data_IF_408632460622
#
_entry.id   IF_408632460622
#
_cell.length_a   1.000
_cell.length_b   1.000
_cell.length_c   1.000
_cell.angle_alpha   90.00
_cell.angle_beta   90.00
_cell.angle_gamma   90.00
#
_symmetry.space_group_name_H-M   'P 1'
#
loop_
_entity.id
_entity.type
_entity.pdbx_description
1 polymer ?
#
# COMPACT_ATOMS: atom_id res chain seq x y z
N UNK A 1 -29.54 0.17 9.34
CA UNK A 1 -28.23 0.93 9.92
C UNK A 1 -27.85 0.51 10.92
N UNK A 2 -26.78 -1.07 11.35
CA UNK A 2 -26.71 -1.85 12.48
C UNK A 2 -25.46 -0.78 13.28
N UNK A 3 -25.69 0.25 13.73
CA UNK A 3 -24.72 1.31 14.32
C UNK A 3 -23.99 0.88 15.86
N UNK A 4 -24.52 -0.47 15.75
CA UNK A 4 -24.70 -0.90 17.42
C UNK A 4 -23.94 -2.32 17.42
N UNK A 5 -23.81 -3.12 16.14
CA UNK A 5 -22.93 -4.11 16.49
C UNK A 5 -21.79 -4.30 16.21
N UNK A 6 -20.73 -4.92 17.17
CA UNK A 6 -19.65 -5.17 16.84
C UNK A 6 -19.04 -5.86 15.40
N UNK A 7 -17.85 -5.49 15.12
CA UNK A 7 -17.27 -5.64 13.73
C UNK A 7 -17.17 -7.10 13.64
N UNK A 8 -16.81 -8.00 14.37
CA UNK A 8 -16.90 -9.21 14.86
C UNK A 8 -17.45 -10.06 14.57
N UNK A 9 -19.10 -9.27 14.69
CA UNK A 9 -20.51 -10.10 14.77
C UNK A 9 -21.18 -9.62 13.75
N UNK A 10 -20.73 -8.78 12.45
CA UNK A 10 -21.26 -8.32 11.33
C UNK A 10 -20.87 -9.51 10.24
N UNK A 11 -22.12 -9.87 9.84
CA UNK A 11 -22.51 -10.96 8.67
C UNK A 11 -22.57 -9.90 7.25
N UNK A 12 -21.51 -10.39 6.76
CA UNK A 12 -21.41 -10.06 5.33
C UNK A 12 -21.17 -8.17 5.18
N UNK A 13 -19.92 -7.45 6.16
CA UNK A 13 -19.85 -5.81 6.32
C UNK A 13 -19.86 -5.27 4.54
N UNK A 14 -20.51 -3.97 4.92
CA UNK A 14 -20.22 -2.76 4.00
C UNK A 14 -18.94 -2.32 4.09
N UNK A 15 -17.75 -2.73 3.15
CA UNK A 15 -16.52 -1.56 3.08
C UNK A 15 -16.67 -0.88 2.31
N UNK A 16 -16.11 0.48 3.40
CA UNK A 16 -15.84 1.62 2.20
C UNK A 16 -14.69 2.34 2.40
N UNK A 17 -14.03 3.07 1.84
CA UNK A 17 -12.76 3.23 1.45
C UNK A 17 -12.57 4.88 2.00
N UNK A 18 -12.02 5.48 2.97
CA UNK A 18 -12.06 6.75 4.13
C UNK A 18 -10.95 7.57 3.74
N UNK A 19 -10.73 8.75 4.48
CA UNK A 19 -9.75 9.38 4.22
C UNK A 19 -9.28 9.59 2.74
N UNK A 20 -9.59 11.49 2.02
CA UNK A 20 -9.13 11.15 0.66
C UNK A 20 -8.15 12.34 1.38
N UNK A 21 -7.94 12.85 1.99
CA UNK A 21 -6.76 13.89 2.49
C UNK A 21 -5.69 14.06 1.70
N UNK A 22 -5.26 12.86 1.09
CA UNK A 22 -4.09 13.14 0.37
C UNK A 22 -4.52 12.51 -1.26
N UNK A 23 -6.05 12.28 -1.26
CA UNK A 23 -6.24 12.11 -2.72
C UNK A 23 -6.13 12.96 -4.11
N UNK A 24 -5.83 12.79 -5.23
CA UNK A 24 -5.71 13.82 -5.96
C UNK A 24 -6.30 13.08 -7.33
N UNK A 25 -6.71 13.91 -8.70
CA UNK A 25 -7.08 13.77 -9.33
C UNK A 25 -6.15 13.29 -10.77
N UNK A 26 -6.14 11.97 -10.88
CA UNK A 26 -5.42 11.13 -11.94
C UNK A 26 -5.19 12.19 -13.19
N UNK A 27 -6.26 12.46 -13.82
CA UNK A 27 -6.23 13.37 -15.19
C UNK A 27 -5.44 14.84 -14.84
N UNK A 28 -5.34 15.54 -13.81
CA UNK A 28 -4.89 16.59 -13.62
C UNK A 28 -3.15 16.59 -12.76
N UNK A 29 -2.83 15.23 -12.37
CA UNK A 29 -1.82 14.92 -11.53
C UNK A 29 -0.75 13.56 -12.74
N UNK A 30 -0.25 14.32 -13.46
CA UNK A 30 0.40 13.08 -14.25
C UNK A 30 1.66 12.19 -13.58
N UNK A 31 2.35 13.10 -12.49
CA UNK A 31 3.30 12.64 -11.65
C UNK A 31 3.40 12.93 -9.74
N UNK A 32 1.92 12.17 -9.10
CA UNK A 32 1.91 12.78 -7.92
C UNK A 32 2.91 12.19 -7.04
N UNK A 33 3.12 12.73 -5.69
CA UNK A 33 4.01 12.56 -4.87
C UNK A 33 3.20 12.03 -4.08
N UNK A 34 3.32 10.34 -3.77
CA UNK A 34 2.79 9.39 -2.58
C UNK A 34 2.94 10.12 -1.19
N UNK A 35 1.84 10.12 -0.54
CA UNK A 35 1.93 10.15 0.72
C UNK A 35 1.67 8.92 1.43
N UNK A 36 2.04 7.72 0.92
CA UNK A 36 1.46 5.90 1.71
C UNK A 36 2.61 6.52 2.33
N UNK A 37 2.09 5.16 3.57
CA UNK A 37 3.19 5.08 4.29
C UNK A 37 4.63 4.27 3.65
N UNK A 38 5.32 4.12 4.33
CA UNK A 38 6.82 3.49 3.10
C UNK A 38 6.51 2.36 3.16
N UNK A 39 5.68 1.11 4.39
CA UNK A 39 5.72 0.19 4.39
C UNK A 39 4.71 -0.80 3.03
N UNK A 40 4.16 0.28 2.83
CA UNK A 40 2.81 0.49 1.96
C UNK A 40 2.70 0.87 0.71
N UNK A 41 3.97 1.45 0.52
CA UNK A 41 4.37 1.99 -0.41
C UNK A 41 4.92 1.44 -1.67
N UNK A 42 4.24 1.93 -3.14
CA UNK A 42 4.97 0.75 -4.22
C UNK A 42 6.13 1.18 -4.84
N UNK A 43 7.18 0.11 -4.94
CA UNK A 43 8.74 -0.02 -4.97
C UNK A 43 9.17 1.59 -5.96
N UNK A 44 8.52 1.64 -7.03
CA UNK A 44 8.58 2.98 -7.80
C UNK A 44 8.30 4.17 -6.87
N UNK A 45 8.07 4.24 -5.76
CA UNK A 45 7.90 5.44 -4.56
C UNK A 45 9.57 4.84 -3.92
N UNK A 46 9.39 3.88 -3.40
CA UNK A 46 10.90 3.73 -2.88
C UNK A 46 12.28 3.05 -3.49
N UNK A 47 12.27 3.79 -5.04
CA UNK A 47 13.34 3.69 -5.51
C UNK A 47 12.83 5.11 -6.46
N UNK A 48 12.57 6.12 -5.72
CA UNK A 48 12.60 7.63 -6.89
C UNK A 48 11.92 7.70 -8.22
N UNK A 49 11.12 6.83 -8.20
CA UNK A 49 10.76 6.66 -9.78
C UNK A 49 9.35 7.55 -10.09
N UNK A 50 9.43 8.51 -11.14
CA UNK A 50 8.37 9.10 -11.13
C UNK A 50 7.13 7.93 -11.08
N UNK A 51 5.69 8.87 -10.74
CA UNK A 51 4.75 7.50 -10.52
C UNK A 51 3.79 7.64 -11.98
N UNK A 52 4.37 7.24 -12.62
CA UNK A 52 3.26 7.34 -14.04
C UNK A 52 2.08 6.76 -14.12
N UNK A 53 1.90 5.79 -13.50
CA UNK A 53 0.24 5.09 -13.24
C UNK A 53 -0.22 5.06 -11.98
N UNK A 54 -0.77 6.37 -11.37
CA UNK A 54 -0.84 6.25 -10.10
C UNK A 54 -1.77 5.27 -9.15
N UNK A 55 -2.81 4.85 -10.49
CA UNK A 55 -3.95 3.81 -9.74
C UNK A 55 -3.18 2.27 -9.66
N UNK A 56 -1.95 2.29 -10.37
CA UNK A 56 -0.66 1.04 -10.17
C UNK A 56 -0.49 0.84 -8.77
N UNK A 57 -0.11 1.97 -8.33
CA UNK A 57 0.36 2.54 -7.08
C UNK A 57 -0.52 2.32 -6.14
N UNK A 58 -1.97 2.30 -6.19
CA UNK A 58 -3.20 2.15 -5.01
C UNK A 58 -3.32 0.61 -5.61
N UNK A 59 -2.99 -0.25 -6.10
CA UNK A 59 -3.59 -1.39 -6.72
C UNK A 59 -2.13 -2.33 -5.58
N UNK A 60 -1.37 -1.91 -6.00
CA UNK A 60 -0.19 -2.41 -5.07
C UNK A 60 -0.40 -1.91 -3.28
N UNK A 61 -0.63 -1.08 -2.97
CA UNK A 61 -1.03 -0.74 -1.67
C UNK A 61 -1.88 -1.63 -1.02
N UNK A 62 -3.03 -1.71 -2.10
CA UNK A 62 -4.42 -2.51 -1.68
C UNK A 62 -3.52 -3.95 -1.31
N UNK A 63 -2.81 -4.26 -1.85
CA UNK A 63 -2.43 -5.77 -2.18
C UNK A 63 -1.58 -5.93 -0.64
N UNK A 64 -0.85 -5.04 -0.65
CA UNK A 64 -0.30 -5.35 0.75
C UNK A 64 -1.20 -5.22 1.75
N UNK A 65 -2.39 -4.58 1.81
CA UNK A 65 -2.90 -4.34 3.15
C UNK A 65 -3.89 -5.75 2.92
N UNK A 66 -4.36 -6.09 1.75
CA UNK A 66 -5.40 -7.30 2.25
C UNK A 66 -3.95 -8.76 3.04
N UNK A 67 -2.83 -8.69 2.22
CA UNK A 67 -2.01 -9.87 2.82
C UNK A 67 -2.04 -9.25 4.36
N UNK A 68 -1.91 -8.44 4.67
CA UNK A 68 -1.89 -8.37 6.17
C UNK A 68 -3.40 -8.29 6.90
N UNK A 69 -4.23 -7.95 6.53
CA UNK A 69 -5.85 -8.47 7.13
C UNK A 69 -6.32 -9.63 6.44
N UNK A 70 -5.50 -10.55 5.82
CA UNK A 70 -6.22 -11.91 6.02
C UNK A 70 -5.00 -12.89 6.80
N UNK A 71 -3.57 -12.58 6.81
CA UNK A 71 -2.86 -13.55 6.98
C UNK A 71 -2.56 -13.00 8.78
N UNK A 72 -2.64 -11.78 9.45
CA UNK A 72 -2.64 -11.22 10.75
C UNK A 72 -1.38 -10.94 10.32
N UNK A 73 -0.66 -10.82 9.46
CA UNK A 73 1.31 -10.62 9.92
C UNK A 73 1.31 -9.65 8.41
N UNK A 74 2.34 -8.64 8.83
CA UNK A 74 2.44 -7.80 8.01
C UNK A 74 3.66 -8.69 6.32
N UNK A 75 3.60 -8.14 5.19
CA UNK A 75 3.77 -8.70 4.21
C UNK A 75 5.55 -8.65 4.16
N UNK A 76 5.52 -7.22 4.43
CA UNK A 76 7.53 -7.18 4.42
C UNK A 76 7.75 -6.68 6.27
N UNK A 77 8.62 -7.60 6.76
CA UNK A 77 8.92 -7.59 7.82
C UNK A 77 9.96 -7.18 8.24
N UNK A 78 9.99 -5.57 8.56
CA UNK A 78 11.02 -4.63 8.77
C UNK A 78 11.22 -4.00 10.28
N UNK A 79 12.95 -3.98 10.63
CA UNK A 79 12.67 -3.54 12.00
C UNK A 79 13.06 -1.78 11.63
N UNK A 80 12.34 -1.08 12.40
CA UNK A 80 12.03 0.57 12.49
C UNK A 80 11.50 0.73 11.38
N UNK A 81 11.49 0.12 10.13
CA UNK A 81 10.65 1.07 9.07
C UNK A 81 11.98 1.68 8.60
N UNK A 82 13.06 1.50 8.65
CA UNK A 82 13.77 1.93 7.58
C UNK A 82 13.89 1.47 6.18
N UNK A 83 14.09 2.25 5.22
CA UNK A 83 13.87 2.17 3.90
C UNK A 83 14.60 0.97 3.11
N UNK A 84 16.10 0.91 3.34
CA UNK A 84 16.95 -0.07 3.15
C UNK A 84 16.37 -1.68 3.51
N UNK A 85 15.71 -1.47 4.71
CA UNK A 85 15.17 -2.86 5.03
C UNK A 85 14.17 -3.21 4.78
N UNK A 86 13.14 -2.63 4.13
CA UNK A 86 11.29 -2.01 3.21
C UNK A 86 12.00 -3.29 2.27
N UNK A 87 13.55 -2.62 1.43
CA UNK A 87 13.88 -3.04 0.28
C UNK A 87 14.14 -4.31 0.34
N UNK A 88 15.04 -4.43 1.28
CA UNK A 88 15.29 -5.96 1.36
C UNK A 88 14.57 -6.72 1.88
N UNK A 89 13.23 -6.59 2.38
CA UNK A 89 12.02 -7.50 2.59
C UNK A 89 11.43 -7.69 1.29
N UNK A 90 10.99 -6.98 0.50
CA UNK A 90 10.40 -6.55 -0.88
C UNK A 90 11.33 -7.55 -1.14
N UNK A 91 12.69 -7.92 -1.50
CA UNK A 91 13.94 -8.64 -2.70
C UNK A 91 13.57 -9.96 -2.13
N UNK A 92 13.72 -10.50 -0.65
CA UNK A 92 13.36 -11.50 -0.15
C UNK A 92 11.88 -12.61 -0.74
N UNK A 93 10.72 -11.65 -0.77
CA UNK A 93 9.32 -11.98 -0.70
C UNK A 93 9.21 -12.18 -2.44
N UNK A 94 9.53 -11.12 -2.96
CA UNK A 94 8.95 -10.94 -4.43
C UNK A 94 10.09 -11.17 -5.35
N UNK A 95 11.15 -11.35 -5.16
CA UNK A 95 12.67 -11.74 -5.93
C UNK A 95 13.37 -10.31 -6.61
N UNK A 96 14.44 -10.51 -7.23
CA UNK A 96 15.08 -9.17 -7.28
C UNK A 96 14.41 -8.00 -8.76
N UNK A 97 14.10 -6.89 -7.89
CA UNK A 97 13.73 -6.10 -8.88
C UNK A 97 13.97 -5.71 -10.27
N UNK A 98 13.65 -5.21 -11.18
CA UNK A 98 13.98 -4.57 -12.49
C UNK A 98 15.16 -4.36 -12.27
N UNK A 99 16.12 -4.25 -13.44
CA UNK A 99 17.52 -3.78 -13.67
C UNK A 99 17.66 -2.55 -13.77
N UNK A 100 16.57 -1.46 -13.92
CA UNK A 100 16.17 -0.09 -14.12
C UNK A 100 15.97 0.71 -12.94
N UNK A 101 16.30 0.26 -11.80
CA UNK A 101 15.53 0.46 -10.16
C UNK A 101 17.01 0.49 -9.61
#
# INVERSE_FOLDING_TARGET
MALSMPANELDDPEIIISDYGTSFIVAQTPSPTLHTPSLYSPPEDLFNEPIIQPTAADIWTLGVNLYELLGERVLFETFAWDRDDIIAEMVNTLDQPPMRW
#
